data_IF_841375120837
#
_entry.id   IF_841375120837
#
_cell.length_a   1.000
_cell.length_b   1.000
_cell.length_c   1.000
_cell.angle_alpha   90.00
_cell.angle_beta   90.00
_cell.angle_gamma   90.00
#
_symmetry.space_group_name_H-M   'P 1'
#
loop_
_entity.id
_entity.type
_entity.pdbx_description
1 polymer ?
#
# COMPACT_ATOMS: atom_id res chain seq x y z
N UNK A 1 11.87 15.42 -16.74
CA UNK A 1 11.55 14.05 -16.91
C UNK A 1 10.90 13.70 -15.35
N UNK A 2 9.74 13.94 -15.49
CA UNK A 2 8.69 14.09 -14.72
C UNK A 2 7.26 13.54 -14.65
N UNK A 3 6.80 12.96 -15.63
CA UNK A 3 5.50 12.18 -15.86
C UNK A 3 5.23 11.13 -15.95
N UNK A 4 6.52 10.31 -15.88
CA UNK A 4 6.80 8.93 -15.80
C UNK A 4 6.63 8.55 -14.34
N UNK A 5 7.64 9.19 -13.32
CA UNK A 5 6.73 8.97 -11.68
C UNK A 5 5.30 9.27 -11.00
N UNK A 6 4.60 9.76 -11.95
CA UNK A 6 3.02 9.74 -11.46
C UNK A 6 2.32 8.91 -11.96
N UNK A 7 2.38 8.33 -13.49
CA UNK A 7 1.78 7.19 -14.26
C UNK A 7 2.36 5.64 -13.01
N UNK A 8 3.42 5.36 -12.61
CA UNK A 8 4.28 4.55 -12.12
C UNK A 8 3.12 4.35 -10.74
N UNK A 9 2.81 5.76 -10.11
CA UNK A 9 2.52 5.93 -8.65
C UNK A 9 1.27 5.76 -8.92
N UNK A 10 0.46 6.12 -9.67
CA UNK A 10 -0.88 6.06 -10.22
C UNK A 10 -1.50 4.20 -10.43
N UNK A 11 -0.61 3.96 -11.34
CA UNK A 11 -0.31 1.92 -11.23
C UNK A 11 -0.34 1.48 -10.00
N UNK A 12 0.74 2.34 -9.21
CA UNK A 12 0.82 1.28 -7.80
C UNK A 12 -0.40 0.93 -7.11
N UNK A 13 -1.45 2.50 -6.67
CA UNK A 13 -2.50 3.09 -6.32
C UNK A 13 -3.60 1.86 -6.58
N UNK A 14 -4.26 1.87 -8.29
CA UNK A 14 -5.02 0.76 -8.72
C UNK A 14 -4.56 -0.55 -8.07
N UNK A 15 -3.39 -1.29 -8.32
CA UNK A 15 -3.16 -2.23 -7.84
C UNK A 15 -3.42 -2.33 -6.67
N UNK A 16 -2.86 -1.43 -5.59
CA UNK A 16 -3.31 -1.37 -4.19
C UNK A 16 -5.04 -1.23 -3.94
N UNK A 17 -5.73 -1.07 -4.95
CA UNK A 17 -7.07 -0.87 -4.96
C UNK A 17 -7.39 -2.04 -5.42
N UNK A 18 -6.91 -2.91 -6.44
CA UNK A 18 -7.79 -4.43 -7.12
C UNK A 18 -7.15 -5.33 -5.89
N UNK A 19 -6.34 -5.24 -5.35
CA UNK A 19 -6.08 -6.11 -3.86
C UNK A 19 -7.15 -6.10 -2.82
N UNK A 20 -7.37 -4.52 -2.28
CA UNK A 20 -8.24 -4.63 -1.33
C UNK A 20 -9.59 -4.99 -1.94
N UNK A 21 -9.86 -4.72 -3.04
CA UNK A 21 -11.59 -5.51 -3.96
C UNK A 21 -11.61 -6.72 -4.06
N UNK A 22 -10.48 -7.52 -4.13
CA UNK A 22 -9.82 -9.14 -4.02
C UNK A 22 -10.80 -9.42 -2.65
N UNK A 23 -9.63 -8.51 -1.51
CA UNK A 23 -9.78 -9.21 -0.14
C UNK A 23 -11.23 -8.98 0.36
N UNK A 24 -12.03 -8.19 -0.08
CA UNK A 24 -13.33 -7.23 0.26
C UNK A 24 -14.32 -8.96 -0.05
N UNK A 25 -13.87 -8.84 -1.51
CA UNK A 25 -14.57 -9.92 -1.63
C UNK A 25 -14.87 -11.10 -1.30
N UNK A 26 -13.55 -11.27 -0.83
CA UNK A 26 -13.28 -12.42 -0.68
C UNK A 26 -14.10 -13.17 1.75
N UNK A 27 -14.39 -11.85 1.44
CA UNK A 27 -14.92 -11.49 3.18
C UNK A 27 -13.89 -11.20 4.54
N UNK A 28 -12.62 -10.96 3.76
CA UNK A 28 -11.49 -11.23 4.58
C UNK A 28 -11.10 -10.01 5.28
N UNK A 29 -11.95 -9.10 5.62
CA UNK A 29 -11.38 -8.01 6.13
C UNK A 29 -10.31 -7.16 7.00
N UNK A 30 -9.18 -7.36 6.98
CA UNK A 30 -8.15 -7.22 7.25
C UNK A 30 -7.06 -6.41 6.62
N UNK A 31 -7.07 -4.90 6.76
CA UNK A 31 -6.38 -3.78 6.33
C UNK A 31 -4.74 -4.67 6.57
N UNK A 32 -5.02 -5.61 7.93
CA UNK A 32 -3.62 -6.34 8.18
C UNK A 32 -3.63 -7.66 6.86
N UNK A 33 -3.91 -8.03 6.48
CA UNK A 33 -3.52 -9.22 5.51
C UNK A 33 -3.39 -8.71 4.05
N UNK A 34 -3.86 -7.49 4.11
CA UNK A 34 -3.59 -6.70 2.49
C UNK A 34 -2.35 -5.98 2.91
N UNK A 35 -1.87 -5.23 3.87
CA UNK A 35 -0.32 -4.84 4.25
C UNK A 35 0.30 -6.20 3.86
N UNK A 36 0.39 -7.02 4.78
CA UNK A 36 0.99 -8.37 4.67
C UNK A 36 1.02 -8.84 3.45
N UNK A 37 -0.05 -8.76 2.36
CA UNK A 37 0.30 -8.83 0.94
C UNK A 37 1.36 -8.01 0.41
N UNK A 38 1.52 -6.56 0.03
CA UNK A 38 1.78 -5.87 -0.24
C UNK A 38 3.22 -6.12 0.34
N UNK A 39 3.61 -5.84 1.35
CA UNK A 39 4.75 -5.77 2.23
C UNK A 39 5.84 -7.13 1.71
N UNK A 40 4.90 -8.68 1.23
CA UNK A 40 5.17 -10.03 0.87
C UNK A 40 5.69 -9.73 -0.71
N UNK A 41 5.13 -9.45 -1.34
CA UNK A 41 5.30 -8.87 -2.88
C UNK A 41 5.51 -7.66 -3.35
N UNK A 42 5.64 -6.74 -3.29
CA UNK A 42 6.30 -5.42 -3.51
C UNK A 42 7.77 -5.21 -3.08
N UNK A 43 8.30 -4.69 -4.01
CA UNK A 43 9.87 -4.22 -3.60
C UNK A 43 9.78 -3.21 -2.64
N UNK A 44 11.02 -2.63 -1.73
CA UNK A 44 11.08 -1.49 -1.06
C UNK A 44 10.83 -0.11 -1.74
N UNK A 45 11.00 -0.24 -3.30
CA UNK A 45 10.88 1.09 -4.10
C UNK A 45 9.52 0.98 -4.28
N UNK A 46 8.55 0.19 -4.47
CA UNK A 46 7.27 0.46 -4.96
C UNK A 46 6.29 1.08 -3.66
N UNK A 47 6.81 0.16 -2.24
CA UNK A 47 6.39 0.64 -1.19
C UNK A 47 6.47 1.57 -1.02
N UNK A 48 7.89 2.55 -1.71
CA UNK A 48 7.84 4.17 -0.98
C UNK A 48 6.88 4.77 -2.28
N UNK A 49 6.85 4.67 -3.53
CA UNK A 49 6.60 4.75 -4.42
C UNK A 49 4.71 4.98 -3.97
N UNK A 50 4.30 3.75 -3.49
CA UNK A 50 2.92 4.22 -2.83
C UNK A 50 2.08 4.70 -1.89
N UNK A 51 3.24 5.29 -0.85
CA UNK A 51 3.30 6.01 -0.05
C UNK A 51 3.27 7.30 -0.66
N UNK A 52 4.20 7.84 -1.60
CA UNK A 52 4.31 8.95 -1.58
C UNK A 52 3.09 9.20 -2.61
N UNK A 53 2.37 8.13 -3.13
CA UNK A 53 1.25 8.39 -4.09
C UNK A 53 -0.32 8.70 -3.18
N UNK A 54 0.25 7.75 -1.94
CA UNK A 54 -0.94 8.20 -0.68
C UNK A 54 -1.43 9.49 -0.10
N UNK A 55 0.22 9.74 0.27
CA UNK A 55 0.12 11.29 0.57
C UNK A 55 -0.07 12.69 -0.49
N UNK A 56 -0.45 12.31 -1.49
CA UNK A 56 -0.52 13.33 -2.53
C UNK A 56 -1.75 13.39 -3.39
N UNK A 57 -2.83 11.82 -3.27
CA UNK A 57 -4.10 11.66 -3.90
C UNK A 57 -5.38 11.30 -2.85
N UNK A 58 -6.13 11.30 -3.02
CA UNK A 58 -7.66 11.02 -2.59
C UNK A 58 -7.48 9.46 -2.84
N UNK A 59 -7.28 8.89 -2.02
CA UNK A 59 -7.40 7.49 -2.05
C UNK A 59 -8.74 6.96 -1.58
N UNK A 60 -9.15 5.34 -2.71
CA UNK A 60 -10.37 4.80 -1.93
C UNK A 60 -10.11 4.30 -0.35
N UNK A 61 -11.20 4.58 0.66
CA UNK A 61 -11.35 3.90 2.04
C UNK A 61 -9.92 2.93 1.95
N UNK A 62 -10.54 2.00 1.48
CA UNK A 62 -9.95 1.04 1.81
C UNK A 62 -8.53 0.13 1.54
N UNK A 63 -7.80 1.16 0.22
CA UNK A 63 -6.53 1.40 -0.08
C UNK A 63 -5.94 2.05 1.08
N UNK A 64 -6.45 3.20 1.66
CA UNK A 64 -5.57 3.98 2.62
C UNK A 64 -5.38 3.54 3.79
N UNK A 65 -6.47 2.73 4.22
CA UNK A 65 -6.10 1.77 5.39
C UNK A 65 -5.04 0.85 5.61
N UNK A 66 -5.42 0.23 4.12
CA UNK A 66 -3.57 -0.83 3.75
C UNK A 66 -2.80 -0.42 3.61
N UNK A 67 -2.63 0.98 3.55
CA UNK A 67 -1.35 1.96 3.44
C UNK A 67 -0.95 2.35 4.77
N UNK A 68 -2.01 3.02 5.69
CA UNK A 68 -1.86 3.00 7.15
C UNK A 68 -1.42 1.97 7.73
N UNK A 69 -2.23 0.73 7.46
CA UNK A 69 -1.21 -0.59 8.18
C UNK A 69 -0.50 -0.58 7.77
N UNK A 70 0.73 -0.47 6.37
CA UNK A 70 1.74 -0.81 5.95
C UNK A 70 2.82 -0.04 6.67
N UNK A 71 2.60 1.27 6.75
CA UNK A 71 3.61 2.33 7.59
C UNK A 71 3.18 2.21 8.98
N UNK A 72 2.76 1.48 9.67
CA UNK A 72 2.45 0.97 11.08
C UNK A 72 3.24 -0.16 11.53
N UNK A 73 3.12 -1.05 10.28
CA UNK A 73 3.75 -2.49 10.88
C UNK A 73 5.24 -2.27 10.82
N UNK A 74 5.75 -1.45 9.35
CA UNK A 74 7.36 -0.97 8.89
C UNK A 74 7.54 -0.07 10.42
N UNK A 75 7.16 0.69 10.98
CA UNK A 75 7.47 1.28 11.97
C UNK A 75 7.29 0.23 13.26
N UNK A 76 6.86 -1.17 13.41
CA UNK A 76 7.38 -1.64 14.75
C UNK A 76 8.19 -2.92 13.82
N UNK A 77 8.37 -3.46 12.84
CA UNK A 77 9.49 -3.96 12.62
C UNK A 77 10.58 -3.41 12.66
N UNK A 78 10.55 -1.92 11.94
CA UNK A 78 12.22 -1.42 12.75
C UNK A 78 12.25 -1.16 14.01
N UNK A 79 11.43 -1.38 14.86
CA UNK A 79 11.49 -0.68 16.31
C UNK A 79 11.94 -2.36 16.70
N UNK A 80 11.70 -3.47 16.46
CA UNK A 80 12.20 -5.02 17.07
C UNK A 80 13.70 -4.97 17.02
N UNK A 81 14.20 -4.38 15.92
CA UNK A 81 15.74 -4.68 15.42
C UNK A 81 16.76 -3.42 15.81
N UNK A 82 16.84 -2.64 17.02
CA UNK A 82 17.93 -2.06 17.27
C UNK A 82 19.39 -1.46 16.57
#
# INVERSE_FOLDING_TARGET
>A
MSEIAHDAQAKLLRMAGQIADNYNSCGDKAPEAIASHINKFWTPNMREGFLAAASGCTLEPAALEAARALVKRRKADAAIFP
#
